data_IF_758925726238
#
_entry.id   IF_758925726238
#
_cell.length_a   1.000
_cell.length_b   1.000
_cell.length_c   1.000
_cell.angle_alpha   90.00
_cell.angle_beta   90.00
_cell.angle_gamma   90.00
#
_symmetry.space_group_name_H-M   'P 1'
#
loop_
_entity.id
_entity.type
_entity.pdbx_description
1 polymer ?
#
# COMPACT_ATOMS: atom_id res chain seq x y z
N UNK A 1 -11.58 -114.01 -10.35
CA UNK A 1 -12.37 -113.66 -11.47
C UNK A 1 -12.42 -112.66 -11.01
N UNK A 2 -12.35 -111.86 -12.31
CA UNK A 2 -12.54 -110.13 -11.73
C UNK A 2 -14.17 -109.67 -12.56
N UNK A 3 -14.40 -108.32 -11.36
CA UNK A 3 -15.30 -107.71 -12.01
C UNK A 3 -15.10 -106.49 -10.88
N UNK A 4 -14.71 -105.36 -11.16
CA UNK A 4 -15.24 -104.13 -11.59
C UNK A 4 -16.07 -102.51 -11.12
N UNK A 5 -15.39 -101.85 -10.71
CA UNK A 5 -15.74 -100.51 -9.11
C UNK A 5 -16.68 -100.10 -10.63
N UNK A 6 -17.60 -99.04 -9.55
CA UNK A 6 -18.97 -98.62 -10.22
C UNK A 6 -18.62 -97.09 -9.14
N UNK A 7 -18.89 -95.71 -10.25
CA UNK A 7 -18.51 -94.60 -9.41
C UNK A 7 -19.64 -93.88 -9.12
N UNK A 8 -19.82 -93.03 -8.24
CA UNK A 8 -20.94 -91.86 -7.65
C UNK A 8 -21.43 -91.33 -8.69
N UNK A 9 -22.59 -90.30 -8.48
CA UNK A 9 -22.90 -88.84 -8.45
C UNK A 9 -23.79 -88.23 -7.63
N UNK A 10 -23.56 -87.19 -6.58
CA UNK A 10 -24.30 -86.50 -6.10
C UNK A 10 -24.45 -84.98 -6.03
N UNK A 11 -25.55 -84.68 -6.18
CA UNK A 11 -25.79 -83.21 -6.98
C UNK A 11 -25.29 -81.95 -6.39
N UNK A 12 -24.77 -80.64 -6.31
CA UNK A 12 -24.59 -79.72 -5.30
C UNK A 12 -25.69 -78.62 -5.87
N UNK A 13 -26.25 -78.01 -4.77
CA UNK A 13 -27.41 -77.37 -5.15
C UNK A 13 -26.45 -76.19 -4.91
N UNK A 14 -26.02 -74.93 -6.29
CA UNK A 14 -26.04 -74.03 -5.88
C UNK A 14 -26.84 -73.12 -5.26
N UNK A 15 -26.04 -72.26 -4.53
CA UNK A 15 -27.09 -71.14 -3.71
C UNK A 15 -26.59 -69.68 -3.81
N UNK A 16 -27.10 -68.64 -5.38
CA UNK A 16 -26.45 -67.58 -4.98
C UNK A 16 -26.47 -66.79 -3.59
N UNK A 17 -25.88 -66.07 -3.13
CA UNK A 17 -26.04 -65.37 -1.73
C UNK A 17 -25.53 -64.14 -2.47
N UNK A 18 -26.72 -63.29 -2.81
CA UNK A 18 -27.03 -62.07 -3.39
C UNK A 18 -25.62 -60.77 -2.26
N UNK A 19 -24.87 -60.72 -2.16
CA UNK A 19 -24.38 -59.43 -0.96
C UNK A 19 -24.52 -57.94 -1.64
N UNK A 20 -25.93 -57.91 -0.88
CA UNK A 20 -26.18 -56.35 -1.48
C UNK A 20 -24.84 -55.15 -0.48
N UNK A 21 -23.87 -54.98 -1.25
CA UNK A 21 -22.68 -53.94 -0.82
C UNK A 21 -23.88 -52.70 -0.86
N UNK A 22 -23.96 -52.27 0.48
CA UNK A 22 -24.24 -51.07 1.18
C UNK A 22 -23.28 -50.18 1.06
N UNK A 23 -23.06 -49.10 0.43
CA UNK A 23 -21.70 -48.47 0.39
C UNK A 23 -21.46 -47.85 1.82
N UNK A 24 -20.46 -47.92 2.14
CA UNK A 24 -20.25 -47.49 3.19
C UNK A 24 -19.87 -45.99 2.93
N UNK A 25 -20.87 -44.84 3.43
CA UNK A 25 -20.25 -43.54 3.51
C UNK A 25 -19.39 -43.23 4.26
N UNK A 26 -17.90 -43.02 4.07
CA UNK A 26 -17.26 -43.11 4.76
C UNK A 26 -17.21 -41.79 5.58
N UNK A 27 -17.55 -41.74 6.97
CA UNK A 27 -17.70 -40.97 8.12
C UNK A 27 -16.34 -39.82 7.49
N UNK A 28 -16.70 -38.00 7.74
CA UNK A 28 -16.38 -37.22 7.52
C UNK A 28 -15.27 -37.19 8.60
N UNK A 29 -13.77 -37.20 8.32
CA UNK A 29 -12.98 -36.65 9.41
C UNK A 29 -13.22 -35.60 10.33
N UNK A 30 -13.49 -35.10 11.31
CA UNK A 30 -13.89 -34.04 11.68
C UNK A 30 -12.65 -33.87 12.84
N UNK A 31 -11.80 -32.65 12.93
CA UNK A 31 -10.89 -32.50 14.02
C UNK A 31 -11.01 -30.96 14.44
N UNK A 32 -11.11 -31.01 15.57
CA UNK A 32 -10.75 -29.16 16.33
C UNK A 32 -9.25 -28.89 16.33
N UNK A 33 -8.96 -28.13 16.06
CA UNK A 33 -7.70 -27.52 16.53
C UNK A 33 -7.80 -25.93 17.16
N UNK A 34 -6.49 -25.76 18.28
CA UNK A 34 -7.05 -24.70 19.48
C UNK A 34 -5.80 -24.28 19.85
N UNK A 35 -5.72 -22.90 19.22
CA UNK A 35 -4.48 -21.93 19.96
C UNK A 35 -4.80 -20.90 20.35
N UNK A 36 -4.70 -20.56 21.99
CA UNK A 36 -5.18 -19.06 22.42
C UNK A 36 -6.61 -19.67 22.47
N UNK A 37 -7.53 -17.88 22.16
CA UNK A 37 -8.68 -18.20 21.63
C UNK A 37 -8.70 -18.46 20.29
N UNK A 38 -8.47 -18.53 19.57
CA UNK A 38 -8.85 -19.46 18.14
C UNK A 38 -8.95 -20.71 18.25
N UNK A 39 -10.29 -21.20 17.29
CA UNK A 39 -10.32 -22.45 17.04
C UNK A 39 -10.45 -22.25 15.36
N UNK A 40 -9.95 -23.61 15.12
CA UNK A 40 -10.02 -23.94 13.92
C UNK A 40 -11.03 -25.55 13.03
N UNK A 41 -11.89 -25.51 13.23
CA UNK A 41 -12.60 -26.57 12.69
C UNK A 41 -12.34 -27.35 11.33
N UNK A 42 -11.52 -28.35 11.14
CA UNK A 42 -11.58 -29.05 9.77
C UNK A 42 -12.52 -30.37 9.61
N UNK A 43 -13.15 -30.37 8.70
CA UNK A 43 -14.48 -31.51 8.52
C UNK A 43 -14.01 -31.63 6.72
N UNK A 44 -13.21 -32.96 6.78
CA UNK A 44 -12.68 -33.37 6.43
C UNK A 44 -13.31 -34.86 4.84
N UNK A 45 -14.02 -34.07 4.00
CA UNK A 45 -15.43 -35.44 3.73
C UNK A 45 -14.15 -35.82 2.17
N UNK A 46 -13.05 -35.65 2.42
CA UNK A 46 -12.27 -36.11 0.92
C UNK A 46 -11.46 -37.35 1.36
N UNK A 47 -11.40 -37.92 2.88
CA UNK A 47 -10.78 -39.09 3.13
C UNK A 47 -9.23 -39.49 2.70
N UNK A 48 -8.43 -38.58 1.91
CA UNK A 48 -7.20 -38.40 1.29
C UNK A 48 -6.44 -37.46 1.76
N UNK A 49 -6.76 -36.24 2.27
CA UNK A 49 -5.69 -34.87 2.55
C UNK A 49 -4.95 -35.27 3.44
N UNK A 50 -3.42 -35.37 3.09
CA UNK A 50 -2.42 -35.72 4.00
C UNK A 50 -2.25 -35.05 4.97
N UNK A 51 -1.53 -35.46 6.25
CA UNK A 51 -0.78 -35.43 7.50
C UNK A 51 -0.13 -34.14 7.39
N UNK A 52 0.49 -34.14 6.40
CA UNK A 52 1.60 -33.07 6.06
C UNK A 52 0.86 -31.57 5.45
N UNK A 53 0.25 -31.83 4.48
CA UNK A 53 -0.45 -31.08 4.35
C UNK A 53 -2.00 -30.14 5.26
N UNK A 54 -2.49 -31.08 6.06
CA UNK A 54 -3.78 -30.31 7.03
C UNK A 54 -2.42 -29.85 8.09
N UNK A 55 -1.70 -30.12 8.34
CA UNK A 55 -0.44 -29.65 9.36
C UNK A 55 -0.15 -28.53 8.77
N UNK A 56 0.47 -28.24 7.15
CA UNK A 56 0.61 -27.02 6.75
C UNK A 56 -0.64 -26.02 6.78
N UNK A 57 -2.40 -26.53 6.21
CA UNK A 57 -3.21 -25.92 6.68
C UNK A 57 -3.32 -25.09 8.28
N UNK A 58 -3.12 -25.74 8.77
CA UNK A 58 -3.54 -25.93 10.56
C UNK A 58 -1.85 -24.32 11.00
N UNK A 59 -1.08 -24.28 10.60
CA UNK A 59 -0.49 -23.90 10.72
C UNK A 59 -0.40 -22.21 10.27
N UNK A 60 -0.88 -22.28 8.81
CA UNK A 60 -1.41 -21.10 8.03
C UNK A 60 -2.45 -20.24 8.78
N UNK A 61 -3.49 -20.90 9.15
CA UNK A 61 -4.45 -20.52 10.43
C UNK A 61 -4.24 -19.94 11.57
N UNK A 62 -3.01 -20.49 12.15
CA UNK A 62 -2.99 -20.06 13.57
C UNK A 62 -1.97 -18.93 13.32
N UNK A 63 -0.78 -18.75 12.30
CA UNK A 63 -0.18 -17.64 12.05
C UNK A 63 -0.53 -16.51 11.41
N UNK A 64 -1.60 -16.69 10.73
CA UNK A 64 -2.20 -15.74 9.72
C UNK A 64 -3.02 -14.77 10.11
N UNK A 65 -4.33 -15.92 10.68
CA UNK A 65 -5.44 -15.37 11.16
C UNK A 65 -5.51 -14.04 12.11
N UNK A 66 -4.89 -14.63 12.98
CA UNK A 66 -4.89 -13.76 14.91
C UNK A 66 -4.30 -12.17 13.90
N UNK A 67 -3.06 -11.83 13.17
CA UNK A 67 -2.78 -10.87 12.52
C UNK A 67 -3.89 -10.14 12.09
N UNK A 68 -4.43 -11.05 11.05
CA UNK A 68 -5.07 -10.05 10.00
C UNK A 68 -6.53 -9.59 10.97
N UNK A 69 -7.19 -10.34 11.85
CA UNK A 69 -8.53 -10.41 12.52
C UNK A 69 -8.08 -9.13 13.83
N UNK A 70 -6.62 -8.84 14.32
CA UNK A 70 -5.94 -7.76 14.96
C UNK A 70 -6.15 -6.33 14.29
N UNK A 71 -5.53 -6.43 13.11
CA UNK A 71 -5.61 -5.42 12.45
C UNK A 71 -6.84 -4.67 11.21
N UNK A 72 -7.90 -5.85 11.62
CA UNK A 72 -8.75 -4.86 10.28
C UNK A 72 -10.17 -5.40 10.86
N UNK A 73 -10.44 -6.75 11.87
CA UNK A 73 -11.52 -6.36 12.91
C UNK A 73 -11.40 -7.46 13.84
N UNK A 74 -10.61 -6.62 15.25
CA UNK A 74 -11.07 -7.53 16.22
C UNK A 74 -11.72 -8.36 16.76
N UNK A 75 -13.49 -7.75 16.42
CA UNK A 75 -14.65 -8.60 16.61
C UNK A 75 -15.14 -9.89 15.78
N UNK A 76 -13.88 -10.23 14.58
CA UNK A 76 -14.01 -11.02 13.75
C UNK A 76 -14.15 -12.00 14.56
N UNK A 77 -14.77 -13.50 13.76
CA UNK A 77 -15.39 -15.13 14.91
C UNK A 77 -14.07 -15.60 15.03
N UNK A 78 -13.36 -15.81 15.87
CA UNK A 78 -12.44 -16.48 16.72
C UNK A 78 -12.63 -18.45 16.00
N UNK A 79 -13.62 -18.11 15.67
CA UNK A 79 -14.00 -19.96 15.17
C UNK A 79 -14.32 -20.17 13.99
N UNK A 80 -13.65 -20.68 13.21
CA UNK A 80 -13.60 -21.16 11.65
C UNK A 80 -13.84 -22.50 11.58
N UNK A 81 -14.28 -23.19 10.45
CA UNK A 81 -15.02 -24.37 10.15
C UNK A 81 -14.40 -23.95 8.48
N UNK A 82 -13.40 -25.31 8.21
CA UNK A 82 -12.42 -25.55 7.12
C UNK A 82 -13.65 -26.49 6.51
N UNK A 83 -14.13 -26.87 5.85
CA UNK A 83 -14.58 -27.97 5.16
C UNK A 83 -13.53 -28.55 3.85
N UNK A 84 -12.76 -29.41 3.67
CA UNK A 84 -12.68 -30.53 2.81
C UNK A 84 -13.64 -30.91 1.63
N UNK A 85 -13.81 -30.13 0.31
CA UNK A 85 -14.81 -30.71 -0.08
C UNK A 85 -14.56 -31.44 -1.53
N UNK A 86 -14.68 -32.59 -2.00
CA UNK A 86 -13.92 -33.33 -2.81
C UNK A 86 -14.76 -33.07 -4.38
N UNK A 87 -16.21 -32.62 -4.12
CA UNK A 87 -17.06 -32.02 -5.44
C UNK A 87 -16.99 -30.58 -5.63
N UNK A 88 -16.37 -29.63 -4.79
CA UNK A 88 -16.14 -28.22 -5.41
C UNK A 88 -14.96 -28.37 -6.57
N UNK A 89 -14.90 -27.38 -7.59
CA UNK A 89 -14.64 -27.41 -8.42
C UNK A 89 -13.44 -25.92 -8.68
N UNK A 90 -13.73 -25.03 -7.48
CA UNK A 90 -12.66 -23.89 -7.26
C UNK A 90 -11.89 -24.27 -6.72
N UNK A 91 -11.03 -23.53 -6.30
CA UNK A 91 -9.90 -22.97 -5.49
C UNK A 91 -10.45 -23.69 -3.77
N UNK A 92 -11.33 -22.38 -2.95
CA UNK A 92 -11.63 -21.99 -2.12
C UNK A 92 -12.91 -20.89 -2.26
N UNK A 93 -13.26 -21.12 -1.21
CA UNK A 93 -14.42 -19.75 -0.69
C UNK A 93 -14.68 -19.99 0.65
N UNK A 94 -15.14 -19.11 1.18
CA UNK A 94 -15.67 -18.30 2.05
C UNK A 94 -17.41 -18.16 2.24
N UNK A 95 -18.03 -18.46 3.33
CA UNK A 95 -19.53 -17.83 3.93
C UNK A 95 -19.70 -17.81 5.48
N UNK A 96 -19.46 -16.51 5.54
CA UNK A 96 -19.73 -16.62 7.39
C UNK A 96 -18.68 -16.70 8.27
N UNK A 97 -18.51 -17.72 8.88
CA UNK A 97 -17.18 -18.38 9.23
C UNK A 97 -16.66 -19.50 9.11
N UNK A 98 -17.41 -20.25 7.88
CA UNK A 98 -17.05 -21.34 6.66
C UNK A 98 -16.57 -21.11 5.79
N UNK A 99 -15.30 -21.50 5.64
CA UNK A 99 -14.40 -21.77 4.34
C UNK A 99 -14.88 -23.36 3.66
N UNK A 100 -14.47 -23.61 2.84
CA UNK A 100 -14.46 -24.59 1.49
C UNK A 100 -13.26 -24.55 0.91
N UNK A 101 -13.00 -25.89 1.04
CA UNK A 101 -11.45 -25.87 -0.05
C UNK A 101 -11.46 -27.02 -0.82
N UNK A 102 -11.22 -26.95 -1.96
CA UNK A 102 -11.54 -27.98 -2.59
C UNK A 102 -9.87 -28.88 -2.64
N UNK A 103 -10.81 -30.85 -2.46
CA UNK A 103 -9.41 -31.47 -2.40
C UNK A 103 -8.64 -31.78 -3.24
N UNK A 104 -9.72 -31.48 -4.51
CA UNK A 104 -8.88 -31.59 -5.84
C UNK A 104 -7.66 -30.69 -6.31
N UNK A 105 -7.70 -29.57 -5.87
CA UNK A 105 -6.85 -28.51 -5.70
C UNK A 105 -5.84 -28.42 -4.78
N UNK A 106 -6.21 -28.55 -3.49
CA UNK A 106 -5.48 -28.92 -2.69
C UNK A 106 -4.33 -30.42 -2.93
N UNK A 107 -4.89 -31.22 -2.97
CA UNK A 107 -4.58 -32.65 -3.46
C UNK A 107 -2.91 -31.86 -4.80
N UNK A 108 -3.48 -31.56 -5.86
CA UNK A 108 -2.77 -31.21 -6.54
C UNK A 108 -1.76 -30.04 -6.67
N UNK A 109 -1.96 -29.31 -5.75
CA UNK A 109 -1.18 -28.11 -5.41
C UNK A 109 -0.92 -28.25 -3.72
N UNK A 110 -0.62 -28.93 -3.32
CA UNK A 110 -0.19 -28.91 -1.58
C UNK A 110 0.53 -27.97 -0.90
N UNK A 111 1.18 -27.49 -1.33
CA UNK A 111 2.00 -26.03 -0.87
C UNK A 111 0.92 -24.96 -1.10
N UNK A 112 -0.32 -24.82 -2.01
CA UNK A 112 -0.87 -24.00 -1.99
C UNK A 112 -2.23 -22.79 -0.83
N UNK A 113 -1.77 -23.47 0.46
CA UNK A 113 -2.30 -23.23 1.42
C UNK A 113 -3.05 -21.56 2.08
N UNK A 114 -2.35 -20.75 1.65
CA UNK A 114 -2.44 -19.41 1.34
C UNK A 114 -3.32 -18.87 0.65
N UNK A 115 -4.46 -20.30 -0.23
CA UNK A 115 -5.53 -20.13 -0.76
C UNK A 115 -6.56 -19.81 0.29
N UNK A 116 -6.39 -20.69 1.41
CA UNK A 116 -7.28 -20.27 2.12
C UNK A 116 -7.08 -18.56 3.73
N UNK A 117 -5.89 -18.12 3.19
CA UNK A 117 -5.54 -16.78 3.51
C UNK A 117 -6.08 -15.58 2.79
N UNK A 118 -6.48 -16.19 1.71
CA UNK A 118 -7.84 -15.12 0.62
C UNK A 118 -9.22 -15.49 1.39
N UNK A 119 -9.35 -16.92 1.82
CA UNK A 119 -10.42 -17.06 2.73
C UNK A 119 -10.77 -16.47 3.86
N UNK A 120 -10.16 -16.27 4.52
CA UNK A 120 -9.97 -15.99 6.33
C UNK A 120 -10.05 -14.62 5.98
N UNK A 121 -9.17 -13.92 5.13
CA UNK A 121 -9.90 -12.26 5.43
C UNK A 121 -10.92 -12.20 4.68
N UNK A 122 -12.17 -12.89 3.76
CA UNK A 122 -13.42 -12.56 4.51
C UNK A 122 -14.46 -12.91 5.20
N UNK A 123 -13.71 -14.19 6.23
CA UNK A 123 -14.11 -13.87 7.48
C UNK A 123 -13.84 -12.85 8.43
N UNK A 124 -13.13 -12.22 8.17
CA UNK A 124 -12.71 -10.73 8.48
C UNK A 124 -13.43 -9.70 8.33
N UNK A 125 -13.15 -9.68 7.25
CA UNK A 125 -14.36 -8.72 6.09
C UNK A 125 -15.68 -8.58 6.98
N UNK A 126 -16.15 -9.52 7.00
CA UNK A 126 -17.78 -9.61 7.38
C UNK A 126 -18.59 -8.97 7.07
N UNK A 127 -18.42 -8.14 5.59
CA UNK A 127 -18.75 -6.97 5.43
C UNK A 127 -20.24 -7.25 5.28
N UNK A 128 -21.63 -6.39 5.00
CA UNK A 128 -22.76 -6.21 5.59
C UNK A 128 -23.58 -6.46 3.99
N UNK A 129 -22.31 -6.16 2.86
CA UNK A 129 -23.07 -5.85 1.22
C UNK A 129 -21.53 -6.27 0.68
N UNK A 130 -21.99 -7.27 -0.23
CA UNK A 130 -21.04 -7.52 -0.77
C UNK A 130 -20.86 -6.56 -2.60
N UNK A 131 -20.61 -5.34 -2.11
CA UNK A 131 -20.09 -4.33 -3.43
C UNK A 131 -19.33 -3.06 -2.97
N UNK A 132 -18.36 -3.11 -3.62
CA UNK A 132 -18.37 -3.23 -4.60
C UNK A 132 -17.16 -4.56 -5.10
N UNK A 133 -16.89 -5.17 -5.74
CA UNK A 133 -16.52 -6.79 -5.71
C UNK A 133 -14.79 -6.67 -5.72
N UNK A 134 -14.61 -6.24 -6.71
CA UNK A 134 -13.45 -5.91 -6.90
C UNK A 134 -12.50 -5.50 -5.98
N UNK A 135 -13.23 -4.99 -4.68
CA UNK A 135 -12.37 -3.74 -3.87
C UNK A 135 -12.25 -5.07 -2.81
N UNK A 136 -13.45 -5.67 -2.31
CA UNK A 136 -13.57 -6.62 -2.01
C UNK A 136 -12.82 -7.70 -2.03
N UNK A 137 -12.28 -8.59 -2.89
CA UNK A 137 -11.88 -9.20 -3.67
C UNK A 137 -10.48 -9.22 -3.09
N UNK A 138 -10.16 -7.82 -3.48
CA UNK A 138 -8.99 -7.14 -4.06
C UNK A 138 -7.91 -7.04 -2.58
N UNK A 139 -9.21 -6.84 -1.96
CA UNK A 139 -8.48 -6.22 -0.33
C UNK A 139 -8.42 -7.95 0.29
N UNK A 140 -8.60 -8.71 -0.06
CA UNK A 140 -8.55 -10.63 0.41
C UNK A 140 -7.49 -11.02 -0.16
N UNK A 141 -7.23 -10.34 -1.73
CA UNK A 141 -5.66 -10.80 -2.51
C UNK A 141 -4.51 -10.13 -1.72
N UNK A 142 -4.65 -8.71 -1.21
CA UNK A 142 -3.95 -8.00 -0.78
C UNK A 142 -3.44 -8.49 0.78
N UNK A 143 -4.31 -9.09 1.32
CA UNK A 143 -4.19 -10.06 2.70
C UNK A 143 -3.26 -11.19 2.27
N UNK A 144 -3.54 -11.88 1.49
CA UNK A 144 -2.90 -12.89 0.97
C UNK A 144 -1.35 -12.72 0.59
N UNK A 145 -0.94 -11.59 -0.18
CA UNK A 145 0.22 -11.01 -0.22
C UNK A 145 0.50 -11.11 0.69
N UNK A 146 0.42 -9.94 1.60
CA UNK A 146 0.86 -9.34 3.13
C UNK A 146 1.25 -10.18 4.27
N UNK A 147 0.46 -11.25 4.35
CA UNK A 147 0.55 -12.55 5.46
C UNK A 147 0.69 -13.95 5.08
N UNK A 148 0.55 -14.37 3.72
CA UNK A 148 0.60 -15.49 3.04
C UNK A 148 1.85 -15.87 3.18
N UNK A 149 2.13 -17.21 3.99
CA UNK A 149 3.53 -17.87 4.79
C UNK A 149 4.19 -19.22 3.65
N UNK A 150 3.13 -19.31 2.24
CA UNK A 150 3.44 -20.43 1.30
C UNK A 150 3.64 -19.80 0.06
N UNK A 151 2.99 -18.80 -0.44
CA UNK A 151 2.98 -18.08 -1.64
C UNK A 151 4.13 -18.67 -2.19
N UNK A 152 5.13 -18.32 -1.98
CA UNK A 152 6.52 -18.56 -2.71
C UNK A 152 6.77 -19.69 -2.95
N UNK A 153 6.23 -21.66 -1.94
CA UNK A 153 6.25 -22.48 -2.15
C UNK A 153 4.77 -22.89 -3.52
N UNK A 154 4.07 -22.35 -3.25
CA UNK A 154 3.02 -22.21 -4.28
C UNK A 154 2.64 -21.39 -5.84
N UNK A 155 4.29 -20.64 -5.74
CA UNK A 155 3.99 -20.17 -6.96
C UNK A 155 3.34 -18.88 -6.85
N UNK A 156 2.23 -18.86 -5.97
CA UNK A 156 1.55 -17.43 -5.72
C UNK A 156 2.41 -16.07 -5.98
N UNK A 157 2.33 -14.94 -6.17
CA UNK A 157 2.51 -13.55 -6.58
C UNK A 157 1.47 -12.73 -6.89
N UNK A 158 2.26 -11.07 -6.48
CA UNK A 158 1.09 -10.16 -7.22
C UNK A 158 1.77 -9.98 -8.47
N UNK A 159 0.79 -9.96 -10.18
CA UNK A 159 1.23 -9.65 -11.06
C UNK A 159 2.10 -8.76 -11.50
N UNK A 160 3.17 -8.78 -12.53
CA UNK A 160 4.02 -7.10 -12.37
C UNK A 160 2.76 -6.31 -13.05
N UNK A 161 3.07 -5.26 -12.82
CA UNK A 161 2.22 -3.86 -13.95
C UNK A 161 2.33 -4.15 -15.55
N UNK A 162 1.22 -3.81 -15.78
CA UNK A 162 1.02 -3.41 -17.10
C UNK A 162 0.59 -2.07 -17.57
N UNK A 163 0.46 -1.34 -18.70
CA UNK A 163 -0.48 -0.45 -18.86
C UNK A 163 -1.62 -0.48 -19.45
N UNK A 164 -1.70 -2.23 -19.99
CA UNK A 164 -3.32 -2.32 -20.45
C UNK A 164 -4.02 -2.85 -19.07
N UNK A 165 -3.58 -3.11 -17.74
CA UNK A 165 -4.55 -2.92 -16.84
C UNK A 165 -5.50 -1.87 -15.98
N UNK A 166 -6.08 -2.40 -15.52
CA UNK A 166 -6.89 -1.18 -14.96
C UNK A 166 -6.83 -1.67 -13.20
N UNK A 167 -7.59 -1.16 -12.38
CA UNK A 167 -7.86 -2.03 -10.68
C UNK A 167 -8.88 -2.15 -10.46
N UNK A 168 -9.34 -2.51 -11.61
CA UNK A 168 -11.01 -3.44 -11.69
C UNK A 168 -10.42 -5.05 -12.64
N UNK A 169 -9.66 -5.66 -12.95
CA UNK A 169 -9.61 -6.40 -13.85
C UNK A 169 -9.09 -7.78 -13.26
N UNK A 170 -8.50 -7.52 -12.35
CA UNK A 170 -8.60 -8.74 -11.35
C UNK A 170 -8.02 -8.48 -10.16
N UNK A 171 -8.43 -9.19 -8.95
CA UNK A 171 -8.12 -9.01 -7.81
C UNK A 171 -6.67 -9.00 -7.76
N UNK A 172 -5.87 -9.82 -8.20
CA UNK A 172 -4.28 -9.54 -7.57
C UNK A 172 -3.79 -8.23 -8.31
N UNK A 173 -4.51 -7.97 -9.40
CA UNK A 173 -4.40 -6.22 -10.13
C UNK A 173 -4.62 -5.66 -8.52
N UNK A 174 -5.69 -5.58 -8.28
CA UNK A 174 -6.48 -4.39 -7.42
C UNK A 174 -5.22 -4.61 -5.70
N UNK A 175 -4.93 -6.03 -5.75
CA UNK A 175 -4.51 -6.01 -4.33
C UNK A 175 -3.07 -5.51 -4.83
N UNK A 176 -2.13 -5.72 -5.89
CA UNK A 176 -1.05 -4.92 -5.98
C UNK A 176 -1.19 -3.39 -5.87
N UNK A 177 -2.45 -2.95 -6.65
CA UNK A 177 -2.81 -1.13 -6.30
C UNK A 177 -3.06 -0.86 -5.06
N UNK A 178 -3.55 -1.94 -4.26
CA UNK A 178 -3.44 -1.65 -2.75
C UNK A 178 -2.08 -1.42 -1.45
N UNK A 179 -1.76 -2.86 -2.48
CA UNK A 179 -0.03 -2.39 -1.64
C UNK A 179 0.51 -1.14 -2.13
N UNK A 180 0.79 -0.79 -3.30
CA UNK A 180 1.37 0.70 -3.79
C UNK A 180 0.28 1.75 -3.05
N UNK A 181 -0.13 1.83 -3.43
CA UNK A 181 -1.39 2.90 -1.96
C UNK A 181 -0.80 2.63 -0.99
N UNK A 182 -1.09 1.62 0.28
CA UNK A 182 -0.42 1.36 1.72
C UNK A 182 1.01 2.03 1.67
N UNK A 183 1.91 1.97 0.41
CA UNK A 183 3.14 2.16 0.76
C UNK A 183 3.43 3.65 0.29
N UNK A 184 2.63 3.97 -0.97
CA UNK A 184 3.37 5.37 -1.36
C UNK A 184 2.06 6.88 -0.98
N UNK A 185 0.59 6.33 -0.63
CA UNK A 185 -0.29 7.71 -0.56
C UNK A 185 -0.32 7.57 1.10
N UNK A 186 -1.17 6.39 1.89
CA UNK A 186 -1.36 6.13 3.33
C UNK A 186 -1.17 5.11 3.60
N UNK A 187 0.06 4.34 4.88
CA UNK A 187 -0.04 3.34 5.38
C UNK A 187 -1.13 2.85 6.13
N UNK A 188 -2.45 3.27 6.37
CA UNK A 188 -3.23 2.68 7.22
C UNK A 188 -4.41 2.82 5.75
N UNK A 189 -4.35 2.98 4.49
CA UNK A 189 -5.15 3.31 3.65
C UNK A 189 -6.72 1.71 2.92
N UNK A 190 -5.76 0.97 3.29
CA UNK A 190 -6.72 -0.55 3.14
C UNK A 190 -7.34 -0.94 4.29
N UNK A 191 -6.98 -0.44 5.72
CA UNK A 191 -7.72 -0.70 6.74
C UNK A 191 -8.59 -0.09 6.61
N UNK A 192 -7.91 1.66 6.63
CA UNK A 192 -9.83 2.47 6.44
C UNK A 192 -10.42 2.17 4.85
N UNK A 193 -9.90 1.47 4.45
CA UNK A 193 -11.23 1.25 3.27
C UNK A 193 -12.15 -0.13 3.38
N UNK A 194 -11.27 -1.13 4.62
CA UNK A 194 -11.99 -2.29 5.07
C UNK A 194 -13.00 -1.70 6.09
N UNK A 195 -12.56 -0.64 6.91
CA UNK A 195 -13.81 -0.44 7.50
C UNK A 195 -14.32 0.42 6.91
N UNK A 196 -14.64 1.48 6.11
CA UNK A 196 -15.77 1.95 5.29
C UNK A 196 -16.60 0.89 4.57
N UNK A 197 -16.44 -0.42 4.22
CA UNK A 197 -16.98 -1.48 3.93
C UNK A 197 -17.92 -2.22 4.66
N UNK A 198 -16.79 -2.63 6.24
CA UNK A 198 -17.95 -3.37 7.27
C UNK A 198 -18.99 -2.60 7.64
N UNK A 199 -18.91 -0.62 7.91
CA UNK A 199 -19.42 0.10 8.27
C UNK A 199 -20.65 0.75 7.18
N UNK A 200 -20.36 -0.56 6.09
CA UNK A 200 -21.90 0.25 4.71
C UNK A 200 -21.56 1.93 4.85
N UNK A 201 -20.31 2.12 4.41
CA UNK A 201 -19.83 3.63 4.69
C UNK A 201 -19.23 4.11 2.96
N UNK A 202 -19.01 3.11 2.57
CA UNK A 202 -18.43 2.93 1.22
C UNK A 202 -19.00 3.58 0.34
N UNK A 203 -18.56 4.74 -0.37
CA UNK A 203 -19.45 5.32 -1.63
C UNK A 203 -18.15 5.95 -2.50
N UNK A 204 -18.07 7.40 -3.58
CA UNK A 204 -17.99 7.20 -4.63
C UNK A 204 -16.64 8.19 -4.09
N UNK A 205 -16.89 9.03 -3.00
CA UNK A 205 -15.46 9.93 -2.69
C UNK A 205 -15.40 9.31 -1.29
N UNK A 206 -15.08 7.87 -0.90
CA UNK A 206 -14.31 7.25 0.23
C UNK A 206 -13.13 7.34 0.02
N UNK A 207 -12.21 7.04 -1.58
CA UNK A 207 -10.90 7.48 -1.36
C UNK A 207 -10.11 8.93 -1.19
N UNK A 208 -11.24 10.05 -1.95
CA UNK A 208 -10.77 11.41 -1.76
C UNK A 208 -10.46 11.54 0.00
N UNK A 209 -11.79 11.15 0.85
CA UNK A 209 -11.94 11.36 1.75
C UNK A 209 -10.91 10.90 3.23
N UNK A 210 -10.61 9.84 2.04
CA UNK A 210 -9.30 8.91 2.79
C UNK A 210 -7.94 9.60 3.01
N UNK A 211 -7.52 9.83 1.53
CA UNK A 211 -6.30 10.56 0.97
C UNK A 211 -6.04 12.17 0.48
N UNK A 212 -7.27 12.16 -0.12
CA UNK A 212 -7.09 13.62 -0.79
C UNK A 212 -7.48 12.81 -2.06
N UNK A 213 -6.89 11.68 -2.84
CA UNK A 213 -7.12 11.44 -4.30
C UNK A 213 -8.44 10.77 -4.85
N UNK A 214 -9.31 10.62 -5.83
CA UNK A 214 -9.98 10.00 -6.24
C UNK A 214 -8.70 8.37 -6.97
N UNK A 215 -10.03 7.61 -6.48
CA UNK A 215 -9.51 5.87 -7.16
C UNK A 215 -8.44 5.93 -8.56
N UNK A 216 -9.09 6.53 -9.81
CA UNK A 216 -8.66 7.05 -10.65
C UNK A 216 -7.62 7.69 -10.49
N UNK A 217 -7.04 8.60 -10.20
CA UNK A 217 -5.99 9.78 -9.82
C UNK A 217 -5.03 8.63 -9.21
N UNK A 218 -5.41 7.86 -8.04
CA UNK A 218 -4.02 6.96 -7.54
C UNK A 218 -3.93 5.92 -8.56
N UNK A 219 -4.59 5.71 -9.47
CA UNK A 219 -4.36 4.69 -10.40
C UNK A 219 -3.71 4.84 -11.67
N UNK A 220 -3.29 6.07 -11.38
CA UNK A 220 -2.93 7.16 -12.54
C UNK A 220 -1.42 7.17 -12.05
N UNK A 221 -1.16 7.77 -10.86
CA UNK A 221 0.27 7.87 -10.23
C UNK A 221 0.37 6.64 -9.85
N UNK A 222 -0.10 5.19 -9.81
CA UNK A 222 0.58 4.03 -9.93
C UNK A 222 1.09 3.99 -11.20
N UNK A 223 0.51 4.02 -11.95
CA UNK A 223 0.41 3.44 -13.35
C UNK A 223 1.84 3.77 -13.66
N UNK A 224 2.61 5.39 -13.56
CA UNK A 224 3.77 5.88 -13.43
C UNK A 224 4.76 5.93 -13.06
N UNK A 225 4.73 5.11 -11.47
CA UNK A 225 5.63 4.41 -10.87
C UNK A 225 5.05 3.57 -9.80
N UNK A 226 4.81 2.37 -10.68
CA UNK A 226 4.75 1.21 -9.85
C UNK A 226 4.88 0.03 -9.29
N UNK A 227 6.20 0.89 -8.94
CA UNK A 227 7.88 -0.15 -7.93
C UNK A 227 6.46 -0.27 -6.38
N UNK A 228 6.84 -1.29 -6.17
CA UNK A 228 6.05 -1.84 -4.67
C UNK A 228 7.74 -1.54 -4.22
N UNK A 229 8.16 -0.90 -4.00
CA UNK A 229 9.24 -0.22 -3.22
C UNK A 229 9.22 1.03 -2.68
N UNK A 230 8.78 0.97 -1.49
CA UNK A 230 8.75 2.05 -0.45
C UNK A 230 10.05 3.72 -0.95
N UNK A 231 10.03 4.59 -1.39
CA UNK A 231 10.79 5.53 -1.23
C UNK A 231 11.20 5.64 -0.17
N UNK A 232 12.79 5.48 0.44
CA UNK A 232 12.84 4.80 1.87
C UNK A 232 13.93 5.89 2.18
N UNK A 233 13.23 6.40 3.34
CA UNK A 233 14.52 7.21 4.32
C UNK A 233 15.66 5.77 4.87
N UNK A 234 17.16 6.17 3.93
CA UNK A 234 17.98 5.35 4.30
C UNK A 234 18.96 6.29 5.70
N UNK A 235 19.12 5.75 6.44
CA UNK A 235 19.84 5.60 7.64
C UNK A 235 21.03 5.14 7.78
N UNK A 236 22.03 5.64 8.54
CA UNK A 236 23.50 5.14 8.12
C UNK A 236 24.23 5.14 9.80
N UNK A 237 25.23 4.29 9.98
CA UNK A 237 26.00 4.41 10.88
C UNK A 237 27.33 5.28 10.99
N UNK A 238 27.51 5.54 9.85
CA UNK A 238 28.72 6.47 10.13
C UNK A 238 28.41 7.90 8.74
N UNK A 239 29.17 9.09 8.97
CA UNK A 239 28.79 9.99 8.36
C UNK A 239 29.43 9.88 6.91
N UNK A 240 29.89 8.96 6.62
CA UNK A 240 30.15 8.60 5.03
C UNK A 240 29.14 7.65 4.22
N UNK A 241 27.93 7.50 4.97
CA UNK A 241 26.94 6.60 4.85
C UNK A 241 27.20 4.96 4.44
N UNK A 242 28.45 5.20 5.43
CA UNK A 242 29.02 3.43 5.44
C UNK A 242 28.34 3.14 6.96
N UNK A 243 29.20 1.54 7.36
CA UNK A 243 28.46 0.47 8.62
C UNK A 243 27.24 0.10 8.50
N UNK A 244 26.74 -0.26 9.13
CA UNK A 244 25.07 -0.63 8.73
C UNK A 244 24.37 0.29 8.60
N UNK A 245 23.04 0.02 7.44
CA UNK A 245 21.75 0.64 6.99
C UNK A 245 20.89 0.36 7.21
N UNK A 246 19.45 1.12 7.84
CA UNK A 246 18.20 0.71 7.83
C UNK A 246 17.76 1.16 6.57
N UNK A 247 16.51 1.09 5.98
CA UNK A 247 15.83 1.89 4.82
C UNK A 247 14.51 1.65 5.53
N UNK A 248 13.81 3.20 5.86
CA UNK A 248 12.06 3.28 5.88
C UNK A 248 11.46 4.05 5.25
N UNK A 249 10.32 3.17 5.54
CA UNK A 249 9.21 4.43 4.77
C UNK A 249 8.42 5.32 5.45
N UNK A 250 7.16 5.93 5.03
CA UNK A 250 6.74 6.51 5.96
C UNK A 250 6.10 6.09 7.25
N UNK A 251 6.07 6.38 8.88
CA UNK A 251 5.69 5.96 9.77
C UNK A 251 6.43 6.63 10.81
N UNK A 252 6.04 6.32 12.47
CA UNK A 252 6.70 6.73 13.60
C UNK A 252 6.95 5.07 14.02
N UNK A 253 8.42 5.58 14.19
CA UNK A 253 9.18 4.48 14.97
C UNK A 253 9.78 4.37 16.05
N UNK A 254 9.47 4.04 17.17
CA UNK A 254 10.11 3.35 18.56
C UNK A 254 11.08 2.67 18.27
N UNK A 255 12.10 2.42 19.59
CA UNK A 255 13.45 2.26 19.77
C UNK A 255 13.25 0.11 19.04
N UNK A 256 12.05 0.10 19.53
CA UNK A 256 11.67 -1.75 19.18
C UNK A 256 11.48 -1.80 18.09
N UNK A 257 10.75 -1.14 17.29
CA UNK A 257 10.35 -0.90 15.75
C UNK A 257 11.61 -0.59 15.22
N UNK A 258 12.85 0.63 15.67
CA UNK A 258 13.84 0.61 14.67
C UNK A 258 15.24 -0.58 14.69
N UNK A 259 14.83 -1.37 16.13
CA UNK A 259 15.60 -2.95 16.13
C UNK A 259 15.34 -3.85 15.58
N UNK A 260 13.55 -3.85 15.03
CA UNK A 260 13.34 -5.09 14.03
C UNK A 260 13.80 -4.79 12.83
N UNK A 261 14.23 -3.51 12.67
CA UNK A 261 14.70 -3.33 11.13
C UNK A 261 16.37 -3.11 10.94
N UNK A 262 17.31 -3.86 12.05
CA UNK A 262 18.42 -3.83 12.49
C UNK A 262 18.91 -2.51 12.66
N UNK A 263 18.44 -1.49 13.20
CA UNK A 263 18.71 -0.08 13.62
C UNK A 263 19.75 -0.20 15.05
N UNK A 264 20.86 -0.09 15.16
CA UNK A 264 21.78 -0.33 16.20
C UNK A 264 21.44 1.22 17.27
N UNK A 265 20.64 1.52 18.23
CA UNK A 265 20.71 2.36 19.25
C UNK A 265 21.90 3.41 19.15
N UNK A 266 21.50 4.42 19.53
CA UNK A 266 23.26 5.44 19.70
C UNK A 266 24.05 5.11 18.77
N UNK A 267 23.77 4.93 17.80
CA UNK A 267 24.53 4.76 16.30
C UNK A 267 24.22 5.56 15.10
N UNK A 268 23.48 6.28 14.74
CA UNK A 268 22.64 7.06 14.31
C UNK A 268 23.89 7.95 13.94
N UNK A 269 24.17 8.57 12.18
CA UNK A 269 25.10 9.47 11.91
C UNK A 269 25.08 9.75 10.56
N UNK A 270 24.30 9.50 10.15
CA UNK A 270 23.69 10.17 8.42
C UNK A 270 22.52 9.37 8.02
N UNK A 271 21.97 10.42 7.23
CA UNK A 271 20.87 9.68 6.34
C UNK A 271 20.97 10.16 5.19
N UNK A 272 19.57 9.63 4.25
CA UNK A 272 19.24 10.06 2.69
C UNK A 272 17.46 10.37 3.50
N UNK A 273 17.35 11.22 3.05
CA UNK A 273 15.88 11.88 2.72
C UNK A 273 15.22 12.39 1.38
N UNK A 274 14.74 11.18 0.61
CA UNK A 274 13.65 11.28 -0.23
C UNK A 274 13.02 12.76 -0.14
N UNK A 275 13.32 13.52 -1.68
CA UNK A 275 12.24 14.30 -2.50
C UNK A 275 10.43 14.49 -1.84
N UNK A 276 10.30 15.64 -0.74
CA UNK A 276 8.85 15.42 -0.46
C UNK A 276 8.68 14.57 1.25
N UNK A 277 9.85 14.61 1.71
CA UNK A 277 9.73 13.64 3.21
C UNK A 277 10.74 14.68 3.90
N UNK A 278 10.12 14.44 5.23
CA UNK A 278 10.72 15.14 6.21
C UNK A 278 10.75 13.99 7.80
N UNK A 279 12.31 13.89 8.20
CA UNK A 279 12.75 12.86 9.39
C UNK A 279 12.43 14.28 10.33
N UNK A 280 11.80 13.35 11.47
CA UNK A 280 12.62 13.73 12.65
C UNK A 280 12.90 13.56 13.47
N UNK A 281 14.01 12.83 14.53
CA UNK A 281 15.39 12.47 14.70
C UNK A 281 14.45 12.58 16.34
N UNK A 282 14.95 12.10 17.35
CA UNK A 282 14.37 12.16 18.40
C UNK A 282 15.61 11.37 19.44
N UNK A 283 16.15 12.07 20.41
CA UNK A 283 17.33 11.62 21.26
C UNK A 283 16.91 10.41 22.18
N UNK A 284 15.34 10.57 22.60
CA UNK A 284 14.94 9.12 23.83
C UNK A 284 13.87 8.35 22.38
N UNK A 285 13.62 7.40 23.49
CA UNK A 285 12.40 6.22 22.49
C UNK A 285 11.17 6.80 22.76
N UNK A 286 9.79 6.63 21.87
CA UNK A 286 8.82 6.97 22.23
C UNK A 286 8.60 8.52 21.67
N UNK A 287 9.28 8.97 20.88
CA UNK A 287 9.90 10.68 20.39
C UNK A 287 9.54 11.17 21.90
N UNK A 288 10.34 11.31 22.57
CA UNK A 288 10.86 11.90 23.93
C UNK A 288 12.22 12.54 23.51
N UNK A 289 12.53 13.49 24.37
CA UNK A 289 14.04 14.14 24.69
C UNK A 289 14.37 15.40 23.37
N UNK A 290 15.29 15.66 23.42
CA UNK A 290 15.70 16.66 22.04
C UNK A 290 15.15 15.84 20.64
N UNK A 291 14.99 17.27 20.06
CA UNK A 291 14.58 16.85 18.38
C UNK A 291 14.93 17.10 16.98
N UNK A 292 15.44 16.76 16.12
CA UNK A 292 16.28 17.80 15.17
C UNK A 292 15.30 17.54 13.71
N UNK A 293 14.84 18.02 12.80
CA UNK A 293 14.29 17.76 11.69
C UNK A 293 15.27 18.11 10.21
N UNK A 294 14.70 16.46 9.50
CA UNK A 294 15.82 16.71 8.10
C UNK A 294 14.67 16.92 6.99
N UNK A 295 14.58 17.24 6.18
CA UNK A 295 13.90 17.94 4.56
C UNK A 295 14.89 17.12 3.46
N UNK A 296 16.22 16.83 3.86
CA UNK A 296 17.21 16.78 2.89
C UNK A 296 18.13 15.74 3.04
N UNK A 297 18.76 15.46 2.70
CA UNK A 297 19.52 13.92 2.75
C UNK A 297 20.83 15.02 3.65
N UNK A 298 21.42 14.09 4.48
CA UNK A 298 22.48 14.99 5.14
C UNK A 298 23.59 13.55 5.96
N UNK A 299 25.21 14.43 5.58
CA UNK A 299 25.98 13.02 5.91
C UNK A 299 26.35 13.62 7.48
N UNK A 300 26.00 14.38 7.99
CA UNK A 300 26.01 14.32 9.58
C UNK A 300 24.65 15.12 10.35
N UNK A 301 24.50 14.32 11.26
CA UNK A 301 22.98 14.85 11.65
C UNK A 301 23.64 15.69 13.39
N UNK A 302 24.62 16.04 13.14
CA UNK A 302 24.84 17.30 14.18
C UNK A 302 25.44 16.65 15.54
N UNK A 303 26.52 17.04 16.18
CA UNK A 303 27.40 16.80 17.54
C UNK A 303 25.96 16.30 18.90
N UNK A 304 25.07 17.15 18.68
CA UNK A 304 23.91 16.62 19.67
C UNK A 304 23.08 15.34 19.56
N UNK A 305 22.91 15.26 18.61
CA UNK A 305 22.29 14.19 17.70
C UNK A 305 23.12 12.72 17.28
N UNK A 306 24.36 12.73 16.84
CA UNK A 306 25.26 12.15 17.06
C UNK A 306 25.36 10.95 17.53
N UNK A 307 25.08 9.62 17.18
CA UNK A 307 25.14 8.55 18.21
C UNK A 307 24.74 8.59 19.56
N UNK A 308 23.24 9.68 19.29
CA UNK A 308 21.81 9.23 20.59
C UNK A 308 20.83 9.09 19.91
N UNK A 309 20.27 9.28 18.68
CA UNK A 309 19.07 8.63 18.65
C UNK A 309 18.29 7.30 18.69
N UNK A 310 17.05 7.66 19.30
CA UNK A 310 16.43 6.58 19.72
C UNK A 310 14.69 6.43 19.18
N UNK A 311 14.17 7.13 18.73
CA UNK A 311 13.29 7.26 17.89
C UNK A 311 13.34 7.96 16.61
N UNK A 312 12.29 7.49 15.69
CA UNK A 312 12.12 8.53 14.12
C UNK A 312 10.74 8.53 14.15
N UNK A 313 10.74 9.74 13.55
CA UNK A 313 9.09 9.95 12.79
C UNK A 313 9.59 10.32 11.33
N UNK A 314 8.61 9.81 10.22
CA UNK A 314 8.92 9.70 8.95
C UNK A 314 7.89 10.54 7.88
N UNK A 315 7.77 11.82 7.46
CA UNK A 315 6.26 12.10 7.32
C UNK A 315 6.57 12.83 6.17
N UNK A 316 5.57 13.65 5.65
CA UNK A 316 5.47 14.21 4.38
C UNK A 316 5.85 15.71 4.67
N UNK A 317 7.00 16.21 3.76
CA UNK A 317 7.31 17.75 4.03
C UNK A 317 6.02 18.61 3.21
N UNK A 318 5.86 19.68 4.07
CA UNK A 318 4.97 20.78 3.31
C UNK A 318 5.93 21.86 3.49
N UNK A 319 5.74 22.74 2.21
CA UNK A 319 7.30 24.09 2.23
C UNK A 319 6.33 25.04 2.17
N UNK A 320 6.52 25.77 2.57
CA UNK A 320 6.31 27.52 2.36
C UNK A 320 7.06 27.75 0.62
N UNK A 321 6.67 27.83 -0.37
CA UNK A 321 7.67 28.37 -1.52
C UNK A 321 7.85 29.61 -1.70
N UNK A 322 8.68 30.62 -1.40
CA UNK A 322 8.97 31.66 -1.62
C UNK A 322 9.65 32.31 -2.58
N UNK A 323 9.05 33.37 -3.53
CA UNK A 323 9.94 34.23 -4.52
C UNK A 323 11.10 34.93 -3.77
N UNK A 324 12.15 34.58 -4.84
CA UNK A 324 13.41 35.45 -4.45
C UNK A 324 13.42 36.59 -5.02
N UNK A 325 12.31 37.26 -5.64
CA UNK A 325 12.42 38.82 -6.07
C UNK A 325 11.47 39.04 -5.25
N UNK A 326 10.88 39.03 -4.52
CA UNK A 326 9.48 39.71 -3.94
C UNK A 326 9.53 39.28 -2.03
N UNK A 327 9.98 38.43 -2.37
CA UNK A 327 9.81 37.43 -0.69
C UNK A 327 8.34 37.22 -0.61
N UNK A 328 7.64 37.24 -1.09
CA UNK A 328 6.15 36.73 -1.39
C UNK A 328 6.37 35.33 -1.22
N UNK A 329 5.34 34.68 -0.85
CA UNK A 329 4.84 33.42 -1.05
C UNK A 329 3.68 32.42 -1.88
N UNK A 330 3.95 31.26 -2.86
CA UNK A 330 3.10 30.74 -4.01
C UNK A 330 1.84 30.92 -2.78
N UNK A 331 0.52 30.83 -3.64
CA UNK A 331 -0.81 31.13 -2.71
C UNK A 331 -2.02 30.38 -4.09
N UNK A 332 -2.65 30.02 -3.13
CA UNK A 332 -4.23 29.64 -4.01
C UNK A 332 -5.05 30.99 -3.66
N UNK A 333 -4.87 31.66 -4.84
CA UNK A 333 -6.01 32.98 -4.68
C UNK A 333 -7.30 32.24 -3.98
N UNK A 334 -7.60 33.49 -2.59
CA UNK A 334 -8.47 33.61 -1.98
C UNK A 334 -8.93 32.03 -0.97
N UNK A 335 -7.86 31.25 -0.91
CA UNK A 335 -7.90 29.87 -0.62
C UNK A 335 -9.04 28.99 -1.50
N UNK A 336 -9.26 29.55 -2.44
CA UNK A 336 -10.58 28.41 -2.96
C UNK A 336 -9.89 27.01 -3.23
N UNK A 337 -11.00 26.26 -3.12
CA UNK A 337 -11.21 24.55 -3.98
C UNK A 337 -11.34 24.66 -4.58
N UNK A 338 -12.03 25.20 -5.46
CA UNK A 338 -12.36 25.36 -6.90
C UNK A 338 -10.81 25.10 -7.70
N UNK A 339 -11.62 23.65 -8.90
CA UNK A 339 -10.00 24.14 -10.32
C UNK A 339 -10.19 25.35 -10.98
N UNK A 340 -9.51 25.68 -11.37
CA UNK A 340 -9.14 27.04 -12.70
C UNK A 340 -8.97 28.20 -10.83
N UNK A 341 -8.65 27.92 -10.12
CA UNK A 341 -8.67 29.27 -8.84
C UNK A 341 -6.81 29.59 -9.25
N UNK A 342 -6.49 30.76 -9.83
CA UNK A 342 -5.13 30.68 -10.12
C UNK A 342 -4.05 30.74 -9.15
N UNK A 343 -2.78 30.55 -9.49
CA UNK A 343 -1.84 30.44 -7.94
C UNK A 343 -1.27 31.95 -8.09
N UNK A 344 -0.99 32.74 -7.19
CA UNK A 344 -0.60 33.88 -6.96
C UNK A 344 0.22 34.29 -5.93
N UNK A 345 1.31 35.21 -5.77
CA UNK A 345 1.72 35.59 -4.65
C UNK A 345 1.18 36.74 -3.67
N UNK A 346 1.71 35.78 -2.18
CA UNK A 346 0.37 36.62 -1.26
C UNK A 346 1.63 36.93 -0.29
N UNK A 347 1.48 37.89 0.77
CA UNK A 347 2.47 37.91 2.12
C UNK A 347 2.07 36.73 2.42
N UNK A 348 3.09 36.58 3.76
CA UNK A 348 3.22 35.11 4.37
C UNK A 348 1.96 35.24 5.28
N UNK A 349 1.06 34.44 5.68
CA UNK A 349 -0.13 34.53 5.82
C UNK A 349 -0.15 33.12 7.07
N UNK A 350 0.76 32.30 6.72
CA UNK A 350 1.05 30.51 7.25
C UNK A 350 -0.21 29.57 6.89
N UNK A 351 -1.06 30.46 6.04
CA UNK A 351 -2.80 29.88 5.76
C UNK A 351 -2.49 28.01 4.83
N UNK A 352 -3.03 27.03 5.17
CA UNK A 352 -2.62 25.91 4.58
C UNK A 352 -2.64 26.49 2.62
N UNK A 353 -3.38 27.25 1.86
CA UNK A 353 -3.44 27.67 1.27
C UNK A 353 -1.96 27.92 -0.01
N UNK A 354 -0.95 28.50 1.59
CA UNK A 354 0.24 28.77 1.27
C UNK A 354 1.18 27.28 1.46
N UNK A 355 0.51 26.37 1.91
CA UNK A 355 1.53 25.15 2.25
C UNK A 355 1.36 23.69 0.85
N UNK A 356 2.72 23.78 0.27
CA UNK A 356 2.84 22.81 -1.07
C UNK A 356 3.37 21.54 -0.67
N UNK A 357 3.34 20.81 -0.68
CA UNK A 357 3.93 19.00 -1.18
C UNK A 357 4.71 19.47 -2.36
N UNK A 358 5.87 18.95 -1.98
CA UNK A 358 6.62 18.50 -3.28
C UNK A 358 6.61 16.77 -3.84
N UNK A 359 5.97 16.56 -4.75
CA UNK A 359 5.95 14.88 -4.41
C UNK A 359 6.69 14.14 -5.69
N UNK A 360 7.73 13.56 -5.26
CA UNK A 360 8.47 13.12 -6.38
C UNK A 360 7.53 12.00 -7.41
N UNK A 361 7.78 12.14 -8.71
CA UNK A 361 6.89 11.26 -9.74
C UNK A 361 7.89 10.24 -10.11
N UNK A 362 8.93 10.34 -9.82
CA UNK A 362 10.60 9.82 -11.05
C UNK A 362 10.83 10.58 -11.83
N UNK A 363 12.41 9.47 -12.85
CA UNK A 363 12.14 9.97 -13.60
C UNK A 363 12.74 12.17 -13.63
N UNK A 364 13.19 11.97 -12.21
CA UNK A 364 13.08 13.78 -12.27
C UNK A 364 12.37 14.47 -12.29
N UNK A 365 10.85 14.33 -12.45
CA UNK A 365 10.30 15.05 -12.11
C UNK A 365 8.92 14.89 -11.02
N UNK A 366 8.42 15.90 -9.92
CA UNK A 366 7.60 16.17 -9.23
C UNK A 366 6.18 16.65 -9.28
N UNK A 367 5.49 16.43 -8.89
CA UNK A 367 4.16 17.15 -8.77
C UNK A 367 4.05 18.20 -7.72
N UNK A 368 3.64 19.20 -7.80
CA UNK A 368 3.63 20.55 -6.73
C UNK A 368 2.28 20.51 -6.20
N UNK A 369 1.43 19.71 -4.97
CA UNK A 369 -0.02 20.20 -4.93
C UNK A 369 0.07 20.80 -3.36
N UNK A 370 -0.92 21.80 -3.27
CA UNK A 370 -1.29 22.41 -2.35
C UNK A 370 -2.05 21.12 -1.25
N UNK A 371 -1.26 21.90 -0.06
CA UNK A 371 -1.70 21.18 1.08
C UNK A 371 -3.30 21.41 1.55
N UNK A 372 -3.86 22.24 1.19
CA UNK A 372 -5.14 22.66 1.28
C UNK A 372 -6.80 21.81 0.60
N UNK A 373 -5.90 21.79 -0.75
CA UNK A 373 -6.98 21.26 -1.78
C UNK A 373 -6.60 19.84 -2.50
N UNK A 374 -5.66 19.29 -1.69
CA UNK A 374 -4.62 18.17 -2.86
C UNK A 374 -5.04 18.44 -4.34
N UNK A 375 -5.46 19.54 -4.83
CA UNK A 375 -4.30 20.31 -6.61
C UNK A 375 -3.30 20.42 -6.73
N UNK A 376 -2.85 20.20 -7.97
CA UNK A 376 -1.40 20.85 -8.25
C UNK A 376 -1.24 21.82 -9.22
N UNK A 377 -0.27 22.55 -8.74
CA UNK A 377 0.31 23.41 -9.75
C UNK A 377 0.32 22.83 -11.55
N UNK A 378 -0.91 23.63 -12.04
CA UNK A 378 -1.00 23.09 -13.44
C UNK A 378 -0.69 24.52 -14.53
N UNK A 379 -0.61 24.29 -15.71
CA UNK A 379 -0.62 25.23 -17.12
C UNK A 379 -1.58 25.02 -17.22
N UNK A 380 -2.07 26.42 -17.52
CA UNK A 380 -3.65 26.29 -17.54
C UNK A 380 -3.88 26.25 -19.39
N UNK A 381 -4.45 25.32 -19.94
CA UNK A 381 -5.12 24.91 -21.12
C UNK A 381 -3.68 24.25 -22.04
N UNK A 382 -2.64 23.55 -21.15
CA UNK A 382 -1.92 23.31 -21.69
C UNK A 382 -0.81 24.68 -22.69
N UNK A 383 -1.12 25.79 -22.22
CA UNK A 383 -0.06 26.68 -22.66
C UNK A 383 1.24 26.39 -22.83
N UNK A 384 1.75 26.53 -23.88
CA UNK A 384 3.59 26.54 -24.95
C UNK A 384 3.97 27.79 -24.38
N UNK A 385 3.42 28.88 -24.99
CA UNK A 385 3.97 30.34 -24.66
C UNK A 385 4.31 31.12 -23.57
N UNK A 386 5.26 31.64 -23.79
CA UNK A 386 5.07 33.09 -22.30
C UNK A 386 4.06 33.84 -22.41
N UNK A 387 3.61 33.83 -20.69
CA UNK A 387 2.53 34.03 -20.21
C UNK A 387 1.39 33.15 -20.11
N UNK A 388 1.37 31.80 -20.52
CA UNK A 388 0.61 30.96 -19.71
C UNK A 388 0.06 30.96 -18.53
N UNK A 389 -1.14 31.02 -17.89
CA UNK A 389 -1.01 31.01 -16.76
C UNK A 389 -0.87 29.54 -15.79
N UNK A 390 -0.15 29.92 -15.00
CA UNK A 390 -0.74 28.92 -13.54
C UNK A 390 -1.71 28.88 -12.36
N UNK A 391 -2.21 27.78 -12.62
CA UNK A 391 -3.39 27.35 -11.75
C UNK A 391 -3.55 26.66 -10.89
N UNK A 392 -4.36 26.25 -9.98
CA UNK A 392 -4.38 25.00 -9.14
C UNK A 392 -5.65 23.80 -10.58
N UNK A 393 -5.45 22.76 -10.82
CA UNK A 393 -6.17 22.11 -11.22
C UNK A 393 -6.06 20.45 -10.56
N UNK A 394 -7.60 19.77 -10.19
CA UNK A 394 -7.22 18.38 -9.98
C UNK A 394 -6.14 17.44 -10.58
N UNK A 395 -5.35 16.63 -9.94
CA UNK A 395 -3.88 16.28 -10.56
C UNK A 395 -4.25 15.06 -10.86
N UNK A 396 -4.04 15.47 -12.61
CA UNK A 396 -4.58 14.05 -13.80
C UNK A 396 -3.79 13.71 -14.14
N UNK A 397 -2.08 14.04 -13.49
CA UNK A 397 -0.37 13.54 -14.39
C UNK A 397 -0.92 14.02 -16.16
N UNK A 398 -1.19 15.28 -16.01
CA UNK A 398 -0.82 15.91 -17.62
C UNK A 398 0.46 16.58 -17.26
N UNK A 399 1.34 16.09 -18.32
CA UNK A 399 2.34 16.69 -18.46
C UNK A 399 2.88 18.31 -18.06
N UNK A 400 1.67 18.94 -17.91
CA UNK A 400 1.61 20.68 -17.66
C UNK A 400 1.17 20.60 -16.41
N UNK A 401 1.45 19.27 -15.23
CA UNK A 401 1.70 19.71 -13.83
C UNK A 401 2.69 18.90 -13.29
N UNK A 402 3.30 18.59 -13.86
CA UNK A 402 5.19 18.12 -13.57
C UNK A 402 5.71 18.87 -14.05
N UNK A 403 6.91 19.18 -12.51
CA UNK A 403 7.77 19.99 -12.81
C UNK A 403 8.96 19.62 -12.20
N UNK A 404 10.66 19.78 -12.79
CA UNK A 404 11.58 19.78 -12.71
C UNK A 404 11.89 20.80 -11.55
N UNK A 405 12.37 20.32 -10.27
CA UNK A 405 12.88 21.15 -9.19
C UNK A 405 14.43 21.57 -9.73
N UNK A 406 14.85 22.48 -10.23
CA UNK A 406 16.52 22.64 -11.05
C UNK A 406 17.09 24.37 -9.70
N UNK A 407 18.04 23.37 -9.40
CA UNK A 407 19.13 24.08 -9.00
C UNK A 407 19.60 25.58 -9.23
N UNK A 408 19.56 26.56 -9.00
CA UNK A 408 19.94 27.88 -9.73
C UNK A 408 21.15 28.65 -9.45
N UNK A 409 20.77 28.97 -7.91
CA UNK A 409 21.77 29.65 -7.12
C UNK A 409 21.90 29.18 -5.51
N UNK A 410 22.80 28.14 -4.97
CA UNK A 410 22.99 28.14 -3.75
C UNK A 410 21.22 26.97 -3.14
N UNK A 411 20.48 27.70 -2.56
CA UNK A 411 19.21 26.91 -2.20
C UNK A 411 18.18 27.49 -2.85
N UNK A 412 18.26 28.63 -3.87
CA UNK A 412 17.57 28.54 -4.97
C UNK A 412 16.92 27.93 -6.10
N UNK A 413 15.69 27.38 -6.22
CA UNK A 413 15.17 26.54 -7.45
C UNK A 413 14.62 27.31 -8.56
N UNK A 414 14.47 26.50 -9.50
CA UNK A 414 13.14 27.13 -11.11
C UNK A 414 12.57 25.78 -10.81
N UNK A 415 11.28 26.04 -10.95
CA UNK A 415 10.11 24.67 -11.12
C UNK A 415 9.97 25.25 -12.79
N UNK A 416 10.75 24.12 -13.53
CA UNK A 416 10.41 23.84 -14.85
C UNK A 416 9.39 23.47 -15.55
N UNK A 417 8.46 23.54 -16.17
CA UNK A 417 7.40 22.57 -16.58
C UNK A 417 7.76 21.54 -17.76
N UNK A 418 7.44 20.30 -17.21
CA UNK A 418 7.76 19.33 -17.96
C UNK A 418 7.03 19.27 -19.57
N UNK A 419 5.86 19.73 -19.65
CA UNK A 419 5.45 19.89 -20.75
C UNK A 419 5.98 21.13 -21.73
N UNK A 420 6.11 22.38 -21.11
CA UNK A 420 6.63 23.73 -22.28
C UNK A 420 8.46 23.64 -22.24
N UNK A 421 8.99 23.40 -21.10
CA UNK A 421 10.12 23.63 -20.55
C UNK A 421 10.22 25.08 -20.09
N UNK A 422 9.39 25.87 -19.96
CA UNK A 422 9.28 27.18 -19.06
C UNK A 422 8.84 27.26 -17.66
N UNK A 423 9.60 27.86 -16.99
CA UNK A 423 9.46 27.82 -15.52
C UNK A 423 8.76 28.99 -14.70
N UNK A 424 7.75 28.59 -13.68
CA UNK A 424 6.99 29.44 -12.78
C UNK A 424 7.96 30.57 -12.38
N UNK A 425 6.81 31.50 -12.51
CA UNK A 425 7.53 33.12 -13.14
C UNK A 425 6.30 34.24 -12.57
N UNK A 426 6.81 35.25 -11.64
CA UNK A 426 5.87 36.27 -10.96
C UNK A 426 5.69 36.94 -11.95
N UNK A 427 4.20 37.47 -12.89
CA UNK A 427 3.87 37.70 -13.29
C UNK A 427 4.63 39.39 -13.60
N UNK A 428 4.96 40.01 -14.67
CA UNK A 428 5.60 42.07 -14.53
C UNK A 428 6.29 41.53 -13.80
N UNK A 429 6.72 41.16 -12.94
CA UNK A 429 7.35 41.08 -12.10
C UNK A 429 7.50 41.95 -10.80
N UNK A 430 6.41 41.62 -10.51
CA UNK A 430 5.66 42.36 -9.62
C UNK A 430 5.89 42.12 -7.75
N UNK A 431 5.91 43.05 -7.29
CA UNK A 431 5.99 43.21 -5.60
C UNK A 431 5.00 42.77 -5.19
N UNK A 432 3.67 42.96 -5.54
CA UNK A 432 2.15 43.30 -5.07
C UNK A 432 1.90 41.68 -4.52
N UNK A 433 0.83 41.62 -3.65
CA UNK A 433 0.02 40.46 -3.06
C UNK A 433 -0.80 40.57 -4.57
N UNK A 434 -0.95 39.32 -4.71
CA UNK A 434 -1.90 38.69 -5.61
C UNK A 434 -1.66 39.02 -7.32
N UNK A 435 -0.48 39.05 -7.57
CA UNK A 435 0.52 39.03 -8.52
C UNK A 435 0.03 37.76 -8.93
N UNK A 436 -0.03 37.76 -10.40
CA UNK A 436 -0.27 35.82 -10.95
C UNK A 436 1.05 35.52 -11.08
N UNK A 437 1.37 33.75 -10.74
CA UNK A 437 1.97 33.21 -11.09
C UNK A 437 1.53 32.82 -12.86
N UNK A 438 2.77 32.75 -13.66
CA UNK A 438 2.30 32.31 -15.10
C UNK A 438 3.85 31.54 -15.12
N UNK A 439 3.73 30.96 -16.63
CA UNK A 439 4.96 30.57 -16.95
C UNK A 439 5.62 31.45 -18.10
N UNK A 440 7.03 31.38 -17.70
CA UNK A 440 8.34 32.07 -18.76
C UNK A 440 9.40 31.40 -19.46
N UNK A 441 10.11 31.79 -20.17
CA UNK A 441 11.09 31.12 -20.80
C UNK A 441 11.95 31.27 -19.59
N UNK A 442 12.88 31.00 -19.47
CA UNK A 442 13.69 31.23 -18.59
C UNK A 442 14.75 32.06 -18.63
N UNK A 443 15.10 33.40 -18.21
CA UNK A 443 16.11 34.22 -18.52
C UNK A 443 16.62 34.45 -16.97
N UNK A 444 16.89 33.44 -16.34
CA UNK A 444 17.57 33.87 -14.53
C UNK A 444 17.05 34.92 -13.80
N UNK A 445 16.01 35.71 -14.25
CA UNK A 445 15.05 36.73 -13.06
C UNK A 445 15.19 36.26 -11.80
N UNK A 446 15.25 37.04 -11.13
CA UNK A 446 14.89 36.48 -9.96
C UNK A 446 13.12 36.14 -9.19
N UNK A 447 12.51 36.62 -10.09
CA UNK A 447 11.05 36.77 -10.18
C UNK A 447 10.71 35.49 -10.33
N UNK A 448 11.85 33.98 -11.28
CA UNK A 448 11.49 32.96 -11.75
C UNK A 448 12.49 31.98 -10.66
N UNK A 449 12.96 32.49 -9.49
CA UNK A 449 13.77 31.79 -8.43
C UNK A 449 12.94 32.09 -7.45
N UNK A 450 12.68 30.88 -6.46
CA UNK A 450 12.02 30.33 -5.43
C UNK A 450 12.86 29.46 -4.56
N UNK A 451 12.68 29.79 -3.17
CA UNK A 451 13.13 29.01 -2.13
C UNK A 451 12.19 28.39 -1.46
N UNK A 452 12.39 26.92 -0.72
CA UNK A 452 11.82 26.05 0.41
C UNK A 452 11.91 26.35 1.58
N UNK A 453 10.85 26.46 2.11
CA UNK A 453 11.06 26.88 3.57
C UNK A 453 9.59 25.65 4.58
N UNK A 454 10.84 24.75 5.21
CA UNK A 454 9.50 23.54 5.22
C UNK A 454 8.27 24.32 6.30
N UNK A 455 7.38 23.80 6.08
CA UNK A 455 6.48 24.33 6.73
C UNK A 455 6.09 23.22 8.11
N UNK A 456 6.10 23.40 9.16
CA UNK A 456 6.34 22.80 10.77
C UNK A 456 4.51 22.14 10.79
#
# INVERSE_FOLDING_TARGET
MKQRILKKTAAVILVFCIVFSVPIIAKADTVTYTWNTYYLTIVDNSSVLPSSTRQMIVNTFFEVYPQMTSRFNPSASKTVTLTIDPNYSGAAYASGNNIVLSANWINSNPNDTDCITHELMHVVQAYPHYNPVWLIEGIADYARYRYGINNPASGWSLPNYSPSQHYTDSYRVTARFLAWCEMNIDNGIVNKLDERLRNNTYNSNTWAEICGYTVDQLWNLYSQNPTLQRAEVKLFEHADYGGWSVSLGLGYYTLSTLQSYGFVNDQLSSLIVPLGYKVTLYTDDNFSGSSIVFASTSNYIGDEFNDKVSSIKIERAYYYIQSRHSGKYLDVQSGSWDNGAPIIQWSFNGGLNQQWQVTDLGNGYCAILSRQTGKTMDVKDWATHDGGIIHQWAFVMGTNQQWQVQYVDGNYVAFTSRHSGKVADVKDVSSEDGAIIHQWTYVGGYNQQWQLYLAN
#
